data_IF_773767713600
#
_entry.id   IF_773767713600
#
_cell.length_a   1.000
_cell.length_b   1.000
_cell.length_c   1.000
_cell.angle_alpha   90.00
_cell.angle_beta   90.00
_cell.angle_gamma   90.00
#
_symmetry.space_group_name_H-M   'P 1'
#
loop_
_entity.id
_entity.type
_entity.pdbx_description
1 polymer ?
#
# COMPACT_ATOMS: atom_id res chain seq x y z
N UNK A 1 -32.98 8.35 73.42
CA UNK A 1 -33.07 9.27 72.09
C UNK A 1 -31.76 8.83 71.37
N UNK A 2 -32.19 8.16 70.85
CA UNK A 2 -31.33 7.56 69.14
C UNK A 2 -31.07 8.94 68.43
N UNK A 3 -30.05 9.37 68.28
CA UNK A 3 -29.54 10.40 67.13
C UNK A 3 -28.94 9.58 66.10
N UNK A 4 -29.88 9.73 65.14
CA UNK A 4 -29.75 9.22 64.01
C UNK A 4 -28.78 10.73 63.08
N UNK A 5 -27.02 10.23 62.88
CA UNK A 5 -26.56 11.20 61.92
C UNK A 5 -26.31 10.40 60.59
N UNK A 6 -27.04 11.33 59.74
CA UNK A 6 -26.77 10.92 58.49
C UNK A 6 -25.48 12.44 57.31
N UNK A 7 -24.60 11.45 56.72
CA UNK A 7 -23.46 12.19 56.53
C UNK A 7 -23.93 13.13 55.61
N UNK A 8 -23.21 14.99 55.73
CA UNK A 8 -23.69 15.93 55.60
C UNK A 8 -23.38 14.91 53.91
N UNK A 9 -24.23 15.72 52.92
CA UNK A 9 -24.51 16.04 51.21
C UNK A 9 -22.92 16.48 50.68
N UNK A 10 -22.45 17.61 51.55
CA UNK A 10 -21.04 17.84 51.20
C UNK A 10 -19.91 17.19 51.52
N UNK A 11 -20.16 16.23 52.61
CA UNK A 11 -19.11 15.05 53.07
C UNK A 11 -19.23 13.81 51.43
N UNK A 12 -20.11 13.68 51.20
CA UNK A 12 -20.07 12.12 49.88
C UNK A 12 -19.84 13.27 48.81
N UNK A 13 -19.78 14.82 48.27
CA UNK A 13 -19.15 15.00 47.37
C UNK A 13 -17.87 15.24 47.35
N UNK A 14 -17.60 15.74 48.53
CA UNK A 14 -15.89 15.90 48.67
C UNK A 14 -15.26 14.35 48.50
N UNK A 15 -16.04 13.31 49.14
CA UNK A 15 -15.26 11.74 48.47
C UNK A 15 -15.10 11.56 47.04
N UNK A 16 -16.12 11.79 46.43
CA UNK A 16 -16.26 11.94 44.59
C UNK A 16 -15.52 12.64 44.17
N UNK A 17 -15.21 13.55 44.92
CA UNK A 17 -14.40 14.85 43.73
C UNK A 17 -12.89 14.44 43.02
N UNK A 18 -12.36 13.78 44.25
CA UNK A 18 -10.81 13.01 43.97
C UNK A 18 -10.89 12.26 42.73
N UNK A 19 -12.01 11.14 42.90
CA UNK A 19 -12.25 10.20 41.58
C UNK A 19 -12.26 11.16 39.81
N UNK A 20 -13.27 11.94 40.57
CA UNK A 20 -13.83 12.46 39.27
C UNK A 20 -12.71 13.42 38.42
N UNK A 21 -11.85 13.87 39.32
CA UNK A 21 -10.50 14.51 38.61
C UNK A 21 -9.82 13.66 38.61
N UNK A 22 -9.09 12.41 39.40
CA UNK A 22 -8.11 11.49 38.39
C UNK A 22 -8.70 10.75 37.12
N UNK A 23 -9.98 10.58 37.36
CA UNK A 23 -10.68 10.19 35.75
C UNK A 23 -10.38 11.38 34.46
N UNK A 24 -10.61 12.81 34.82
CA UNK A 24 -10.41 13.80 33.85
C UNK A 24 -8.89 13.96 33.43
N UNK A 25 -8.14 13.95 34.41
CA UNK A 25 -6.66 13.69 34.61
C UNK A 25 -6.19 12.63 33.23
N UNK A 26 -6.43 11.43 33.76
CA UNK A 26 -6.53 10.20 32.95
C UNK A 26 -6.72 10.10 31.44
N UNK A 27 -8.43 10.68 31.30
CA UNK A 27 -8.73 10.48 29.53
C UNK A 27 -8.01 11.86 28.91
N UNK A 28 -7.18 12.94 29.50
CA UNK A 28 -6.31 14.26 28.91
C UNK A 28 -5.11 13.26 28.93
N UNK A 29 -4.61 12.16 29.81
CA UNK A 29 -3.52 11.84 29.35
C UNK A 29 -3.75 10.51 28.04
N UNK A 30 -4.61 10.17 28.18
CA UNK A 30 -5.38 9.23 26.90
C UNK A 30 -5.34 9.89 25.61
N UNK A 31 -5.81 11.12 25.93
CA UNK A 31 -6.22 11.66 24.31
C UNK A 31 -4.69 12.09 24.09
N UNK A 32 -3.65 12.35 24.94
CA UNK A 32 -2.42 13.10 24.35
C UNK A 32 -1.90 12.01 24.26
N UNK A 33 -1.47 11.05 24.80
CA UNK A 33 -1.07 9.91 24.42
C UNK A 33 -0.97 9.72 22.53
N UNK A 34 -2.65 9.49 22.21
CA UNK A 34 -3.06 8.98 21.13
C UNK A 34 -2.83 10.48 19.93
N UNK A 35 -2.76 11.51 20.37
CA UNK A 35 -2.37 12.60 19.26
C UNK A 35 -1.02 12.36 19.09
N UNK A 36 0.04 12.32 20.27
CA UNK A 36 1.30 12.14 20.25
C UNK A 36 1.71 10.79 19.36
N UNK A 37 0.93 9.68 19.49
CA UNK A 37 1.65 8.67 18.21
C UNK A 37 1.10 8.47 17.25
N UNK A 38 -0.11 9.46 16.79
CA UNK A 38 -1.15 9.55 15.29
C UNK A 38 0.28 10.70 14.61
N UNK A 39 0.68 11.54 15.40
CA UNK A 39 1.74 12.54 15.12
C UNK A 39 2.87 12.07 14.44
N UNK A 40 3.77 11.54 15.08
CA UNK A 40 5.18 10.44 15.37
C UNK A 40 5.12 9.11 13.95
N UNK A 41 3.46 8.56 13.92
CA UNK A 41 3.54 7.95 12.75
C UNK A 41 3.01 9.24 11.31
N UNK A 42 2.38 10.78 11.55
CA UNK A 42 2.17 10.62 9.97
C UNK A 42 3.92 11.49 9.45
N UNK A 43 4.75 11.57 10.71
CA UNK A 43 6.10 12.25 10.45
C UNK A 43 6.90 11.69 9.90
N UNK A 44 7.01 9.80 10.70
CA UNK A 44 7.46 8.96 9.60
C UNK A 44 7.22 8.85 8.17
N UNK A 45 6.02 8.72 8.32
CA UNK A 45 5.42 8.79 6.61
C UNK A 45 5.56 9.58 5.92
N UNK A 46 5.98 11.28 6.39
CA UNK A 46 6.70 11.91 5.59
C UNK A 46 7.91 12.00 5.10
N UNK A 47 8.71 11.15 6.30
CA UNK A 47 9.90 11.07 6.13
C UNK A 47 10.30 10.04 5.14
N UNK A 48 9.57 8.98 4.93
CA UNK A 48 9.78 7.80 4.25
C UNK A 48 9.16 8.14 2.68
N UNK A 49 8.12 8.95 2.31
CA UNK A 49 8.01 9.53 1.45
C UNK A 49 9.22 10.39 0.67
N UNK A 50 9.43 10.79 1.64
CA UNK A 50 10.39 12.19 0.63
C UNK A 50 11.63 11.67 0.65
N UNK A 51 11.98 10.46 1.51
CA UNK A 51 13.44 9.22 1.17
C UNK A 51 13.05 8.79 -0.52
N UNK A 52 11.78 8.12 -0.60
CA UNK A 52 11.36 7.32 -1.88
C UNK A 52 11.58 8.05 -3.02
N UNK A 53 11.10 9.38 -2.82
CA UNK A 53 10.95 10.20 -3.95
C UNK A 53 12.55 11.03 -4.27
N UNK A 54 13.37 11.28 -3.50
CA UNK A 54 14.46 11.76 -3.72
C UNK A 54 15.84 10.48 -3.89
N UNK A 55 15.10 9.40 -3.40
CA UNK A 55 16.13 7.88 -3.82
C UNK A 55 15.81 7.63 -5.17
N UNK A 56 14.81 8.11 -5.86
CA UNK A 56 14.06 7.59 -7.32
C UNK A 56 14.84 8.39 -8.11
N UNK A 57 14.72 9.88 -7.59
CA UNK A 57 15.02 10.61 -8.94
C UNK A 57 16.72 10.72 -8.71
N UNK A 58 17.60 10.54 -7.75
CA UNK A 58 18.90 10.55 -7.62
C UNK A 58 19.31 9.02 -8.69
N UNK A 59 17.91 7.87 -8.34
CA UNK A 59 18.29 6.92 -9.15
C UNK A 59 18.35 6.82 -10.87
N UNK A 60 17.21 7.78 -11.09
CA UNK A 60 17.19 7.90 -12.51
C UNK A 60 18.00 8.08 -13.61
N UNK A 61 18.97 9.48 -13.34
CA UNK A 61 20.48 9.79 -13.93
C UNK A 61 21.11 8.69 -14.17
N UNK A 62 21.59 7.79 -12.99
CA UNK A 62 22.79 6.79 -13.63
C UNK A 62 22.00 5.23 -14.49
N UNK A 63 20.62 5.11 -14.38
CA UNK A 63 19.96 4.51 -15.04
C UNK A 63 20.02 4.67 -15.96
N UNK A 64 19.62 6.57 -16.57
CA UNK A 64 19.63 6.34 -17.83
C UNK A 64 20.82 6.77 -18.41
N UNK A 65 21.67 6.95 -17.84
CA UNK A 65 23.51 6.55 -18.77
C UNK A 65 23.03 5.29 -18.85
N UNK A 66 22.93 4.37 -18.22
CA UNK A 66 22.92 2.51 -18.20
C UNK A 66 22.12 2.06 -19.40
N UNK A 67 21.14 3.04 -20.07
CA UNK A 67 20.92 2.50 -20.82
C UNK A 67 21.04 3.21 -22.12
N UNK A 68 21.72 4.25 -21.95
CA UNK A 68 23.06 5.00 -23.24
C UNK A 68 24.02 3.89 -23.33
N UNK A 69 24.43 3.60 -22.61
CA UNK A 69 25.93 2.31 -22.51
C UNK A 69 25.10 1.43 -23.05
N UNK A 70 24.19 1.01 -22.99
CA UNK A 70 23.38 -0.23 -23.69
C UNK A 70 23.20 0.23 -25.08
N UNK A 71 22.44 1.08 -25.49
CA UNK A 71 22.55 1.54 -26.66
C UNK A 71 23.69 1.74 -27.42
N UNK A 72 24.67 2.28 -26.72
CA UNK A 72 25.82 2.53 -28.13
C UNK A 72 26.75 1.14 -27.82
N UNK A 73 26.73 0.00 -26.69
CA UNK A 73 27.49 -1.07 -27.03
C UNK A 73 26.70 -1.97 -28.23
N UNK A 74 25.48 -1.95 -28.38
CA UNK A 74 24.61 -1.99 -28.96
C UNK A 74 25.07 -1.64 -30.85
N UNK A 75 25.69 -0.98 -30.54
CA UNK A 75 26.41 -0.21 -32.08
C UNK A 75 28.01 -0.78 -32.02
N UNK A 76 28.04 -1.51 -31.34
CA UNK A 76 29.29 -2.27 -31.50
C UNK A 76 29.23 -3.76 -31.52
N UNK A 77 30.36 -4.39 -32.29
CA UNK A 77 30.20 -6.07 -32.85
C UNK A 77 30.54 -6.70 -31.02
N UNK A 78 29.32 -6.93 -30.32
CA UNK A 78 29.24 -7.31 -29.12
C UNK A 78 28.00 -8.32 -28.97
N UNK A 79 28.17 -9.70 -28.49
CA UNK A 79 27.23 -10.86 -28.12
C UNK A 79 25.80 -10.16 -27.83
N UNK A 80 25.05 -10.12 -29.10
CA UNK A 80 23.75 -9.77 -28.87
C UNK A 80 23.08 -10.20 -27.30
N UNK A 81 22.92 -11.32 -27.17
CA UNK A 81 22.16 -12.17 -25.89
C UNK A 81 23.04 -11.47 -24.59
N UNK A 82 24.54 -11.11 -24.76
CA UNK A 82 24.86 -10.59 -23.41
C UNK A 82 24.09 -8.98 -23.35
N UNK A 83 24.39 -8.41 -24.34
CA UNK A 83 23.34 -6.89 -24.52
C UNK A 83 22.32 -7.19 -24.13
N UNK A 84 21.21 -8.23 -24.48
CA UNK A 84 19.63 -8.19 -24.08
C UNK A 84 19.53 -8.05 -22.67
N UNK A 85 20.46 -9.85 -22.00
CA UNK A 85 20.26 -9.57 -20.71
C UNK A 85 20.54 -8.28 -19.79
N UNK A 86 21.76 -7.25 -20.02
CA UNK A 86 22.19 -6.22 -19.85
C UNK A 86 20.57 -5.16 -19.59
N UNK A 87 20.13 -5.33 -21.23
CA UNK A 87 18.68 -4.34 -21.14
C UNK A 87 17.75 -4.74 -20.34
N UNK A 88 17.45 -6.12 -19.67
CA UNK A 88 16.47 -6.38 -18.82
C UNK A 88 16.72 -5.91 -17.55
N UNK A 89 18.22 -6.07 -17.49
CA UNK A 89 18.23 -5.65 -15.80
C UNK A 89 18.17 -4.16 -15.67
N UNK A 90 18.49 -3.58 -16.73
CA UNK A 90 18.67 -2.35 -16.77
C UNK A 90 17.52 -1.73 -16.53
N UNK A 91 16.80 -2.15 -17.48
CA UNK A 91 14.55 -2.35 -17.49
C UNK A 91 14.21 -2.59 -16.21
N UNK A 92 14.32 -3.63 -15.69
CA UNK A 92 14.24 -4.07 -13.50
C UNK A 92 14.53 -3.04 -13.40
N UNK A 93 15.68 -2.27 -12.97
CA UNK A 93 16.27 -1.41 -11.91
C UNK A 93 15.02 0.37 -12.52
N UNK A 94 14.98 0.40 -13.64
CA UNK A 94 14.31 1.42 -14.05
C UNK A 94 12.80 1.64 -13.77
N UNK A 95 12.15 0.28 -13.82
CA UNK A 95 10.65 0.32 -13.01
C UNK A 95 10.68 0.06 -11.15
N UNK A 96 12.08 -0.54 -10.72
CA UNK A 96 12.40 -0.23 -9.77
C UNK A 96 12.38 1.43 -8.61
N UNK A 97 13.14 1.89 -10.08
CA UNK A 97 13.05 3.46 -9.30
C UNK A 97 11.67 4.28 -9.72
N UNK A 98 10.95 4.03 -11.15
CA UNK A 98 9.99 4.86 -10.90
C UNK A 98 8.93 4.43 -10.00
N UNK A 99 8.96 3.23 -9.48
CA UNK A 99 7.93 2.57 -8.05
C UNK A 99 8.09 3.10 -6.73
N UNK A 100 9.20 3.57 -6.92
CA UNK A 100 9.72 4.25 -5.75
C UNK A 100 9.46 5.88 -5.79
N UNK A 101 9.26 6.73 -7.10
CA UNK A 101 9.15 7.70 -7.04
C UNK A 101 7.60 8.21 -7.02
N UNK A 102 6.97 7.09 -7.68
CA UNK A 102 5.37 6.66 -6.48
C UNK A 102 5.10 6.97 -5.67
N UNK A 103 5.51 6.30 -4.66
CA UNK A 103 5.72 6.32 -2.95
C UNK A 103 5.52 7.52 -2.75
N UNK A 104 4.12 7.95 -2.27
CA UNK A 104 3.89 9.25 -1.63
C UNK A 104 3.86 10.25 -2.27
N UNK A 105 4.25 10.53 -3.72
CA UNK A 105 3.11 11.07 -5.00
C UNK A 105 1.90 11.03 -4.26
N UNK A 106 1.38 12.52 -4.47
CA UNK A 106 -0.38 12.31 -4.39
C UNK A 106 -0.76 12.47 -5.82
N UNK A 107 -0.66 11.08 -6.43
CA UNK A 107 -1.37 11.02 -7.49
C UNK A 107 -3.09 11.22 -7.63
N UNK A 108 -3.00 12.13 -8.49
CA UNK A 108 -4.50 12.64 -9.19
C UNK A 108 -5.12 11.46 -9.18
N UNK A 109 -6.28 11.29 -8.49
CA UNK A 109 -7.39 9.77 -8.77
C UNK A 109 -7.68 10.13 -10.09
N UNK A 110 -8.00 9.35 -10.88
CA UNK A 110 -9.08 9.39 -12.52
C UNK A 110 -9.82 8.60 -11.94
N UNK A 111 -10.99 8.94 -12.73
CA UNK A 111 -12.16 7.37 -12.60
C UNK A 111 -12.04 6.63 -13.66
N UNK A 112 -11.01 5.34 -13.06
CA UNK A 112 -11.07 4.14 -13.97
C UNK A 112 -11.92 2.77 -13.70
N UNK A 113 -12.18 2.07 -14.37
CA UNK A 113 -12.76 1.01 -14.51
C UNK A 113 -12.12 -0.17 -13.62
N UNK A 114 -13.01 -0.47 -12.51
CA UNK A 114 -12.12 -1.38 -11.80
C UNK A 114 -11.82 -2.97 -12.51
N UNK A 115 -12.17 -3.47 -13.54
CA UNK A 115 -12.05 -4.11 -14.74
C UNK A 115 -11.24 -4.20 -15.17
N UNK A 116 -9.97 -3.04 -15.21
CA UNK A 116 -8.22 -3.19 -15.35
C UNK A 116 -7.94 -3.97 -14.83
N UNK A 117 -8.10 -3.93 -13.47
CA UNK A 117 -8.02 -5.97 -12.77
C UNK A 117 -7.61 -6.84 -13.76
N UNK A 118 -8.51 -6.60 -15.19
CA UNK A 118 -8.11 -8.38 -16.24
C UNK A 118 -6.60 -8.22 -16.37
N UNK A 119 -6.61 -6.81 -16.87
CA UNK A 119 -5.35 -6.67 -17.92
C UNK A 119 -3.99 -6.72 -16.73
N UNK A 120 -3.75 -6.64 -15.58
CA UNK A 120 -2.93 -6.64 -14.46
C UNK A 120 -2.38 -8.38 -14.49
N UNK A 121 -4.00 -8.78 -14.47
CA UNK A 121 -3.51 -10.26 -13.71
C UNK A 121 -3.48 -10.94 -14.95
N UNK A 122 -3.98 -10.73 -16.68
CA UNK A 122 -3.06 -10.92 -17.64
C UNK A 122 -1.89 -11.32 -17.73
N UNK A 123 -1.42 -10.26 -17.53
CA UNK A 123 0.31 -9.81 -17.82
C UNK A 123 0.94 -10.60 -16.51
N UNK A 124 -0.01 -10.78 -15.18
CA UNK A 124 0.94 -11.55 -14.54
C UNK A 124 0.55 -13.28 -14.54
N UNK A 125 0.04 -13.42 -15.35
CA UNK A 125 -0.35 -15.09 -15.70
C UNK A 125 0.20 -15.62 -16.69
N UNK A 126 1.17 -14.98 -17.14
CA UNK A 126 2.33 -15.25 -18.60
C UNK A 126 3.42 -14.92 -17.50
N UNK A 127 3.51 -14.52 -16.29
CA UNK A 127 4.58 -14.52 -15.55
C UNK A 127 4.99 -15.11 -14.10
N UNK A 128 3.96 -15.76 -13.86
CA UNK A 128 4.02 -16.69 -12.55
C UNK A 128 4.11 -18.28 -13.32
N UNK A 129 4.13 -19.18 -12.10
CA UNK A 129 4.10 -20.48 -12.27
C UNK A 129 2.99 -21.33 -13.23
N UNK A 130 3.50 -22.32 -14.59
CA UNK A 130 1.69 -22.98 -14.86
C UNK A 130 1.22 -23.60 -13.99
N UNK A 131 2.09 -24.02 -12.71
CA UNK A 131 0.71 -24.82 -11.74
C UNK A 131 0.28 -23.75 -11.06
N UNK A 132 0.30 -22.46 -10.74
CA UNK A 132 -0.47 -21.25 -10.01
C UNK A 132 -1.59 -21.06 -11.17
N UNK A 133 -3.00 -21.22 -11.14
CA UNK A 133 -4.31 -20.71 -11.57
C UNK A 133 -4.48 -19.64 -11.03
N UNK A 134 -4.88 -18.50 -11.73
CA UNK A 134 -5.87 -17.25 -11.86
C UNK A 134 -7.77 -17.14 -11.88
N UNK A 135 -8.12 -17.47 -11.08
CA UNK A 135 -9.68 -17.17 -11.66
C UNK A 135 -9.96 -15.64 -11.21
N UNK A 136 -11.03 -15.17 -12.05
CA UNK A 136 -11.51 -13.81 -11.79
C UNK A 136 -13.63 -13.79 -11.55
N UNK A 137 -13.94 -13.62 -10.40
CA UNK A 137 -15.33 -12.78 -10.38
C UNK A 137 -15.33 -11.43 -10.64
N UNK A 138 -15.28 -11.12 -11.81
CA UNK A 138 -15.66 -9.82 -12.12
C UNK A 138 -17.10 -9.27 -11.86
N UNK A 139 -17.30 -7.99 -11.91
CA UNK A 139 -18.64 -7.23 -12.26
C UNK A 139 -18.76 -7.17 -13.72
N UNK A 140 -20.56 -7.55 -13.75
CA UNK A 140 -21.16 -7.55 -15.18
C UNK A 140 -21.07 -6.64 -15.98
N UNK A 141 -20.90 -5.40 -15.42
CA UNK A 141 -20.65 -3.61 -15.84
C UNK A 141 -19.74 -2.78 -15.62
N UNK A 142 -18.92 -1.97 -16.27
CA UNK A 142 -17.69 -0.85 -15.61
C UNK A 142 -18.51 -0.39 -14.80
N UNK A 143 -17.22 -0.37 -13.67
CA UNK A 143 -18.03 0.40 -12.32
C UNK A 143 -16.41 1.51 -12.49
N UNK A 144 -17.09 3.04 -12.18
CA UNK A 144 -15.33 3.60 -12.40
C UNK A 144 -15.58 4.08 -10.72
N UNK A 145 -14.19 3.69 -10.35
CA UNK A 145 -13.89 4.07 -9.37
C UNK A 145 -12.39 5.14 -9.31
N UNK A 146 -12.69 6.06 -8.33
CA UNK A 146 -11.36 7.02 -8.43
C UNK A 146 -10.28 6.20 -7.77
N UNK A 147 -9.67 6.16 -8.90
CA UNK A 147 -7.71 5.69 -8.35
C UNK A 147 -6.62 5.84 -9.41
N UNK A 148 -5.89 5.55 -9.35
CA UNK A 148 -4.30 5.63 -10.23
C UNK A 148 -4.20 4.34 -10.53
N UNK A 149 -4.66 4.04 -11.67
CA UNK A 149 -4.64 2.74 -12.78
C UNK A 149 -3.20 1.79 -12.37
N UNK A 150 -2.08 2.72 -12.26
CA UNK A 150 -0.73 2.01 -12.61
C UNK A 150 -0.44 1.77 -10.82
N UNK A 151 -0.50 2.53 -9.96
CA UNK A 151 -0.46 2.38 -8.74
C UNK A 151 -1.58 0.67 -8.30
N UNK A 152 -2.84 0.74 -8.70
CA UNK A 152 -3.78 0.02 -8.59
C UNK A 152 -3.08 -1.51 -9.08
N UNK A 153 -2.36 -1.39 -10.52
CA UNK A 153 -2.20 -2.54 -11.34
C UNK A 153 -0.79 -2.88 -10.34
N UNK A 154 -0.07 -2.27 -9.51
CA UNK A 154 1.10 -2.76 -8.90
C UNK A 154 0.75 -3.21 -7.51
N UNK A 155 -0.53 -3.25 -6.85
CA UNK A 155 -1.09 -3.75 -5.67
C UNK A 155 -1.18 -4.95 -6.04
N UNK A 156 -2.00 -5.17 -7.20
CA UNK A 156 -2.61 -6.63 -7.58
C UNK A 156 -1.23 -7.66 -7.79
N UNK A 157 -0.50 -6.93 -8.88
CA UNK A 157 0.86 -7.57 -8.89
C UNK A 157 1.60 -8.01 -7.38
N UNK A 158 1.85 -7.20 -6.06
CA UNK A 158 2.32 -7.29 -5.36
C UNK A 158 1.78 -8.82 -4.52
N UNK A 159 -0.10 -8.51 -4.27
CA UNK A 159 -0.57 -9.68 -3.71
C UNK A 159 -0.74 -10.52 -4.78
N UNK A 160 -0.52 -10.76 -5.63
CA UNK A 160 -0.13 -12.19 -6.70
C UNK A 160 0.98 -12.50 -6.43
N UNK A 161 2.24 -12.23 -6.35
CA UNK A 161 3.28 -12.49 -5.91
C UNK A 161 3.55 -12.99 -4.66
N UNK A 162 2.97 -12.20 -3.54
CA UNK A 162 2.84 -12.69 -2.26
C UNK A 162 1.95 -14.32 -2.14
N UNK A 163 1.13 -14.42 -2.90
CA UNK A 163 -0.02 -15.55 -2.75
C UNK A 163 0.81 -16.63 -3.49
N UNK A 164 1.20 -16.54 -4.89
CA UNK A 164 2.44 -17.54 -5.34
C UNK A 164 3.43 -17.96 -4.35
N UNK A 165 4.23 -16.95 -3.51
CA UNK A 165 5.44 -17.13 -2.90
C UNK A 165 5.04 -18.08 -1.73
N UNK A 166 3.70 -17.62 -1.29
CA UNK A 166 3.18 -18.34 -0.30
C UNK A 166 2.62 -19.64 0.01
N UNK A 167 2.43 -20.29 -1.54
CA UNK A 167 2.09 -21.58 -2.28
C UNK A 167 2.62 -21.89 -2.51
N UNK A 168 4.18 -21.55 -2.33
CA UNK A 168 5.53 -22.34 -3.01
C UNK A 168 5.45 -22.73 -5.05
N UNK A 169 4.60 -21.51 -5.35
CA UNK A 169 4.34 -21.68 -6.92
C UNK A 169 3.31 -22.24 -7.34
N UNK A 170 2.66 -23.66 -6.55
CA UNK A 170 1.43 -24.09 -6.98
C UNK A 170 -0.02 -24.11 -6.42
N UNK A 171 -0.90 -24.06 -6.69
CA UNK A 171 -2.34 -23.80 -6.18
C UNK A 171 -2.75 -22.68 -6.92
N UNK A 172 -3.96 -22.25 -6.44
CA UNK A 172 -5.34 -20.81 -6.92
C UNK A 172 -5.23 -19.81 -6.16
N UNK A 173 -5.23 -18.95 -7.80
CA UNK A 173 -5.56 -17.36 -6.96
C UNK A 173 -6.77 -16.92 -7.31
N UNK A 174 -8.29 -16.30 -6.02
CA UNK A 174 -9.38 -16.10 -7.04
C UNK A 174 -9.38 -14.70 -6.37
N UNK A 175 -9.59 -13.73 -7.37
CA UNK A 175 -10.01 -12.38 -7.20
C UNK A 175 -11.51 -12.15 -7.33
N UNK A 176 -12.22 -11.68 -6.65
CA UNK A 176 -13.54 -11.52 -6.48
C UNK A 176 -13.75 -9.52 -6.35
N UNK A 177 -14.54 -9.03 -7.11
CA UNK A 177 -15.25 -7.44 -7.05
C UNK A 177 -16.50 -7.43 -7.26
N UNK A 178 -16.70 -7.10 -5.86
CA UNK A 178 -18.31 -6.90 -5.34
C UNK A 178 -18.22 -5.18 -5.43
N UNK A 179 -19.70 -4.61 -5.70
CA UNK A 179 -20.20 -3.58 -5.71
C UNK A 179 -20.97 -3.58 -4.66
N UNK A 180 -20.49 -2.83 -3.74
CA UNK A 180 -21.31 -2.49 -2.52
C UNK A 180 -21.77 -1.04 -1.92
N UNK A 181 -22.52 -0.53 -2.17
CA UNK A 181 -23.08 0.59 -2.70
C UNK A 181 -22.48 1.82 -2.83
N UNK A 182 -21.69 2.26 -1.84
CA UNK A 182 -20.68 3.42 -2.66
C UNK A 182 -19.39 2.69 -2.72
N UNK A 183 -18.83 1.45 -2.26
CA UNK A 183 -17.74 0.80 -2.58
C UNK A 183 -17.25 -0.11 -3.11
N UNK A 184 -16.18 -0.29 -3.58
CA UNK A 184 -15.72 -1.85 -4.00
C UNK A 184 -15.02 -2.23 -3.32
N UNK A 185 -15.54 -4.01 -2.89
CA UNK A 185 -14.54 -4.44 -2.60
C UNK A 185 -13.83 -5.58 -3.46
N UNK A 186 -13.16 -5.57 -2.73
CA UNK A 186 -11.76 -6.39 -3.90
C UNK A 186 -11.29 -7.76 -2.71
N UNK A 187 -11.75 -9.02 -2.93
CA UNK A 187 -11.18 -10.26 -2.10
C UNK A 187 -10.03 -10.81 -2.86
N UNK A 188 -9.00 -11.30 -2.55
CA UNK A 188 -8.08 -11.82 -2.98
C UNK A 188 -7.93 -13.19 -1.73
N UNK A 189 -8.04 -14.29 -2.60
CA UNK A 189 -7.85 -15.62 -1.65
C UNK A 189 -7.15 -16.71 -2.17
N UNK A 190 -6.14 -17.57 -1.68
CA UNK A 190 -5.03 -18.33 -2.05
C UNK A 190 -5.31 -19.52 -1.62
#
# INVERSE_FOLDING_TARGET
>A
QYVYYDDSVILKRLLIYPYAQLTVVFVFIVIAFLALASTKKAEQNKVWVGLSKETAHQLGTPISSLIAWVEYLRTKDIDSSLLNEMEKDVKRLETIAQRFSKIGSNPDPVPVDINSIRSALSYMSTRISSKVKIYTHLTDGPVPVLMNDSLFAWVIENLTKNAVDAMEGQGKITFQVEERDKVVRIDVTD
#
